data_IF_834372381330
#
_entry.id   IF_834372381330
#
_cell.length_a   1.000
_cell.length_b   1.000
_cell.length_c   1.000
_cell.angle_alpha   90.00
_cell.angle_beta   90.00
_cell.angle_gamma   90.00
#
_symmetry.space_group_name_H-M   'P 1'
#
loop_
_entity.id
_entity.type
_entity.pdbx_description
1 polymer ?
#
# COMPACT_ATOMS: atom_id res chain seq x y z
N UNK A 1 -31.31 -30.09 28.92
CA UNK A 1 -31.26 -28.42 28.66
C UNK A 1 -29.28 -28.36 28.99
N UNK A 2 -28.98 -28.23 27.68
CA UNK A 2 -27.35 -28.37 27.78
C UNK A 2 -27.00 -27.24 28.53
N UNK A 3 -26.00 -27.22 29.70
CA UNK A 3 -25.70 -25.85 30.46
C UNK A 3 -24.01 -25.87 30.29
N UNK A 4 -23.62 -24.85 28.87
CA UNK A 4 -22.45 -24.70 28.76
C UNK A 4 -21.68 -23.65 29.60
N UNK A 5 -20.79 -23.70 30.06
CA UNK A 5 -20.09 -22.70 30.90
C UNK A 5 -18.63 -22.42 30.79
N UNK A 6 -18.16 -21.23 30.63
CA UNK A 6 -16.58 -20.88 30.51
C UNK A 6 -16.12 -21.34 31.83
N UNK A 7 -14.70 -21.58 31.83
CA UNK A 7 -14.47 -21.81 33.26
C UNK A 7 -12.76 -21.00 33.03
N UNK A 8 -11.92 -21.02 32.03
CA UNK A 8 -10.66 -20.58 31.99
C UNK A 8 -10.71 -20.08 30.20
N UNK A 9 -9.98 -18.43 30.17
CA UNK A 9 -9.45 -18.29 29.21
C UNK A 9 -8.11 -17.70 29.42
N UNK A 10 -7.20 -18.26 28.75
CA UNK A 10 -5.79 -17.77 28.45
C UNK A 10 -4.70 -18.15 27.44
N UNK A 11 -3.78 -16.71 27.52
CA UNK A 11 -3.41 -16.42 26.15
C UNK A 11 -1.46 -17.61 26.14
N UNK A 12 -1.59 -17.73 25.15
CA UNK A 12 -0.59 -18.56 24.71
C UNK A 12 0.17 -18.01 23.49
N UNK A 13 1.57 -17.08 23.36
CA UNK A 13 1.81 -16.98 22.47
C UNK A 13 0.92 -16.26 21.03
N UNK A 14 0.42 -15.36 21.34
CA UNK A 14 -0.72 -14.83 20.90
C UNK A 14 -2.32 -15.40 20.35
N UNK A 15 -2.30 -16.67 20.95
CA UNK A 15 -3.78 -18.01 20.54
C UNK A 15 -4.32 -17.54 22.07
N UNK A 16 -5.43 -17.28 21.76
CA UNK A 16 -6.32 -17.21 22.50
C UNK A 16 -7.89 -18.87 22.75
N UNK A 17 -6.73 -19.72 24.11
CA UNK A 17 -7.28 -20.91 24.09
C UNK A 17 -8.64 -20.72 25.09
N UNK A 18 -9.80 -20.78 24.42
CA UNK A 18 -10.86 -21.09 25.62
C UNK A 18 -11.25 -22.39 25.71
N UNK A 19 -11.56 -22.81 27.21
CA UNK A 19 -11.72 -24.36 27.78
C UNK A 19 -13.35 -24.01 28.08
N UNK A 20 -14.24 -24.81 27.25
CA UNK A 20 -15.49 -24.81 27.72
C UNK A 20 -15.75 -26.19 27.86
N UNK A 21 -17.16 -26.50 29.03
CA UNK A 21 -17.41 -27.85 29.47
C UNK A 21 -19.00 -27.63 29.23
N UNK A 22 -19.37 -28.83 28.36
CA UNK A 22 -20.69 -29.00 27.94
C UNK A 22 -21.38 -30.28 29.47
N UNK A 23 -22.27 -29.78 30.19
CA UNK A 23 -23.06 -30.71 31.12
C UNK A 23 -24.28 -30.99 30.42
N UNK A 24 -24.62 -32.41 30.64
CA UNK A 24 -25.67 -33.17 30.11
C UNK A 24 -26.29 -33.63 31.08
N UNK A 25 -27.11 -33.40 32.34
CA UNK A 25 -27.35 -34.67 33.40
C UNK A 25 -26.15 -34.86 34.31
N UNK A 26 -26.27 -36.76 34.59
CA UNK A 26 -25.78 -36.80 35.80
C UNK A 26 -23.90 -37.52 34.73
N UNK A 27 -23.87 -37.77 33.74
CA UNK A 27 -22.92 -38.46 33.31
C UNK A 27 -22.61 -38.11 31.64
N UNK A 28 -21.77 -37.26 31.31
CA UNK A 28 -20.24 -37.24 30.48
C UNK A 28 -20.29 -35.71 30.36
N UNK A 29 -18.93 -35.49 30.54
CA UNK A 29 -18.29 -33.90 30.75
C UNK A 29 -17.70 -34.14 28.97
N UNK A 30 -17.66 -33.39 27.99
CA UNK A 30 -17.32 -33.21 26.91
C UNK A 30 -16.62 -31.78 26.82
N UNK A 31 -15.38 -32.31 26.91
CA UNK A 31 -13.91 -31.25 26.59
C UNK A 31 -14.35 -30.38 25.04
N UNK A 32 -14.48 -29.36 25.56
CA UNK A 32 -14.89 -28.46 23.46
C UNK A 32 -13.84 -27.50 24.01
N UNK A 33 -12.68 -27.73 23.12
CA UNK A 33 -11.88 -26.83 23.37
C UNK A 33 -11.82 -25.99 22.05
N UNK A 34 -11.89 -25.08 21.90
CA UNK A 34 -12.13 -23.88 20.87
C UNK A 34 -10.66 -23.28 20.90
N UNK A 35 -9.66 -23.89 19.93
CA UNK A 35 -8.40 -22.69 19.80
C UNK A 35 -9.37 -21.68 18.92
N UNK A 36 -8.77 -20.64 19.18
CA UNK A 36 -8.91 -19.41 18.42
C UNK A 36 -7.93 -18.96 18.01
N UNK A 37 -7.31 -19.46 17.20
CA UNK A 37 -6.52 -18.80 16.30
C UNK A 37 -6.37 -17.18 16.18
N UNK A 38 -5.98 -16.67 17.44
CA UNK A 38 -6.02 -15.17 17.65
C UNK A 38 -4.20 -14.99 17.04
N UNK A 39 -5.01 -15.25 15.51
CA UNK A 39 -3.61 -14.51 14.61
C UNK A 39 -3.29 -13.08 14.86
N UNK A 40 -2.64 -12.75 15.98
CA UNK A 40 -1.72 -11.84 15.98
C UNK A 40 -1.04 -11.50 14.86
N UNK A 41 -1.02 -12.48 13.57
CA UNK A 41 -0.07 -12.83 12.75
C UNK A 41 -0.22 -10.58 12.46
N UNK A 42 0.75 -9.77 12.76
CA UNK A 42 0.28 -8.69 12.69
C UNK A 42 -0.03 -8.28 11.04
N UNK A 43 -1.02 -7.61 10.63
CA UNK A 43 -1.42 -7.34 9.09
C UNK A 43 -0.09 -6.16 8.95
N UNK A 44 1.15 -6.38 8.96
CA UNK A 44 2.25 -5.05 8.43
C UNK A 44 1.84 -4.44 6.99
N UNK A 45 0.68 -3.69 6.54
CA UNK A 45 0.58 -3.36 5.46
C UNK A 45 1.44 -2.18 5.38
N UNK A 46 1.93 -1.99 3.77
CA UNK A 46 2.66 -1.49 3.72
C UNK A 46 1.65 -0.63 2.53
N UNK A 47 1.75 0.66 2.44
CA UNK A 47 1.34 1.98 1.97
C UNK A 47 2.55 2.39 0.63
N UNK A 48 2.87 2.43 -0.09
CA UNK A 48 4.00 2.16 -1.19
C UNK A 48 3.68 4.35 -1.87
N UNK A 49 2.49 4.28 -1.83
CA UNK A 49 1.70 5.50 -2.73
C UNK A 49 1.01 5.94 -1.50
N UNK A 50 1.83 7.73 -1.27
CA UNK A 50 0.65 8.51 -0.62
C UNK A 50 1.36 10.01 -0.55
N UNK A 51 0.78 11.34 -0.18
CA UNK A 51 0.77 12.85 -0.69
C UNK A 51 0.65 12.98 1.05
N UNK A 52 1.76 12.18 1.76
CA UNK A 52 1.88 12.99 3.09
C UNK A 52 2.49 13.79 3.51
N UNK A 53 3.71 14.00 2.82
CA UNK A 53 4.97 15.06 3.82
C UNK A 53 3.77 17.00 3.31
N UNK A 54 3.87 17.37 4.59
CA UNK A 54 3.15 18.55 4.62
C UNK A 54 3.82 19.53 3.45
N UNK A 55 3.06 20.90 2.47
CA UNK A 55 3.33 21.25 1.67
C UNK A 55 4.28 21.07 0.53
N UNK A 56 4.39 19.85 0.53
CA UNK A 56 5.48 19.66 -0.86
C UNK A 56 4.25 19.89 -2.42
N UNK A 57 3.38 18.82 -2.30
CA UNK A 57 2.40 19.15 -3.67
C UNK A 57 0.82 19.34 -3.07
N UNK A 58 0.11 18.50 -3.79
CA UNK A 58 -1.35 18.76 -3.20
C UNK A 58 -1.69 18.05 -2.42
N UNK A 59 -0.99 16.70 -1.79
CA UNK A 59 -1.71 15.96 -0.12
C UNK A 59 -1.67 17.07 0.92
N UNK A 60 -1.16 16.13 1.67
CA UNK A 60 -0.91 17.13 2.75
C UNK A 60 -1.24 18.61 3.27
N UNK A 61 -1.35 19.45 3.64
CA UNK A 61 -1.09 20.91 3.66
C UNK A 61 -0.97 21.59 5.53
N UNK A 62 -0.82 20.85 5.70
CA UNK A 62 0.07 20.57 7.09
C UNK A 62 0.53 19.52 8.08
N UNK A 63 1.05 19.99 9.19
CA UNK A 63 0.98 18.88 10.02
C UNK A 63 0.02 18.35 10.77
N UNK A 64 -0.62 18.94 10.85
CA UNK A 64 -2.21 18.37 11.46
C UNK A 64 -2.65 17.47 11.04
N UNK A 65 -2.91 17.89 9.18
CA UNK A 65 -3.11 17.07 8.57
C UNK A 65 -2.79 15.89 8.49
N UNK A 66 -0.92 16.08 8.00
CA UNK A 66 -0.09 14.87 8.11
C UNK A 66 -0.33 13.75 9.20
N UNK A 67 -0.62 14.16 10.85
CA UNK A 67 -0.68 13.43 11.55
C UNK A 67 -2.00 12.74 11.60
N UNK A 68 -2.69 13.11 10.92
CA UNK A 68 -4.19 12.98 11.12
C UNK A 68 -4.60 11.56 10.21
N UNK A 69 -3.87 11.34 8.84
CA UNK A 69 -3.42 10.56 7.73
C UNK A 69 -2.64 9.34 8.45
N UNK A 70 -1.55 9.56 9.13
CA UNK A 70 -0.98 8.91 9.66
C UNK A 70 -1.43 8.16 10.88
N UNK A 71 -2.37 8.42 11.64
CA UNK A 71 -3.21 8.08 12.70
C UNK A 71 -4.58 7.17 11.73
N UNK A 72 -5.01 7.38 11.19
CA UNK A 72 -6.17 6.71 10.05
C UNK A 72 -5.45 5.31 9.62
N UNK A 73 -4.13 5.29 8.67
CA UNK A 73 -3.41 4.52 8.40
C UNK A 73 -2.85 3.48 9.53
N UNK A 74 -2.53 4.01 10.63
CA UNK A 74 -2.26 3.26 11.33
C UNK A 74 -2.99 2.10 11.96
N UNK A 75 -4.44 2.99 12.41
CA UNK A 75 -5.73 2.58 12.73
C UNK A 75 -6.13 1.56 11.73
N UNK A 76 -6.11 1.30 10.17
CA UNK A 76 -6.38 0.62 9.22
C UNK A 76 -5.20 -0.68 9.33
N UNK A 77 -4.41 -0.54 10.09
CA UNK A 77 -3.25 -1.65 9.90
C UNK A 77 -1.91 -1.40 9.47
N UNK A 78 -2.22 -0.55 8.65
CA UNK A 78 -0.52 0.08 8.24
C UNK A 78 0.35 0.40 8.81
N UNK A 79 1.63 -0.33 8.81
CA UNK A 79 3.00 -0.03 9.81
C UNK A 79 4.14 0.60 9.02
N UNK A 80 4.00 0.95 7.66
CA UNK A 80 4.72 1.35 6.84
C UNK A 80 4.28 2.55 5.33
N UNK A 81 4.31 3.44 5.63
CA UNK A 81 4.33 4.31 4.76
C UNK A 81 5.37 4.75 3.76
N UNK A 82 5.54 4.62 2.37
CA UNK A 82 6.32 5.52 1.21
C UNK A 82 5.33 6.59 1.27
N UNK A 83 6.17 7.81 1.53
CA UNK A 83 6.08 9.19 1.36
C UNK A 83 6.23 9.58 0.00
N UNK A 84 5.37 9.45 -1.21
CA UNK A 84 5.70 9.60 -2.50
C UNK A 84 4.93 11.01 -2.97
N UNK A 85 5.68 12.03 -2.78
CA UNK A 85 5.27 13.31 -3.07
C UNK A 85 5.13 13.57 -4.36
N UNK A 86 4.81 14.10 -5.23
CA UNK A 86 4.79 14.14 -7.19
C UNK A 86 6.15 14.79 -7.01
N UNK A 87 6.90 14.44 -8.08
CA UNK A 87 8.30 15.23 -8.89
C UNK A 87 7.59 15.02 -10.42
N UNK A 88 7.38 17.06 -10.28
CA UNK A 88 6.91 17.17 -11.83
C UNK A 88 7.74 18.09 -12.24
N UNK A 89 8.09 17.63 -14.00
CA UNK A 89 9.66 18.64 -14.31
C UNK A 89 9.68 20.17 -14.32
N UNK A 90 7.99 20.25 -14.54
CA UNK A 90 7.30 22.09 -14.70
C UNK A 90 7.20 22.73 -13.47
N UNK A 91 7.35 22.07 -12.02
CA UNK A 91 6.74 22.54 -11.18
C UNK A 91 8.35 22.54 -10.16
N UNK A 92 8.69 23.51 -10.14
CA UNK A 92 9.94 23.93 -9.03
C UNK A 92 9.84 23.48 -8.21
N UNK A 93 8.57 23.35 -7.28
CA UNK A 93 8.55 23.38 -5.72
C UNK A 93 9.57 22.03 -4.67
N UNK A 94 9.35 20.98 -4.94
CA UNK A 94 9.64 19.79 -4.17
C UNK A 94 11.17 19.71 -4.41
N UNK A 95 11.67 20.16 -3.03
CA UNK A 95 13.24 20.18 -3.28
C UNK A 95 13.46 18.37 -2.66
N UNK A 96 14.15 17.64 -3.49
CA UNK A 96 13.85 16.41 -3.47
C UNK A 96 14.42 15.97 -1.51
N UNK A 97 15.64 16.93 -1.48
CA UNK A 97 16.72 16.96 -0.34
C UNK A 97 16.05 16.95 1.04
N UNK A 98 15.02 17.50 0.82
CA UNK A 98 13.73 17.79 1.94
C UNK A 98 13.22 16.74 2.70
N UNK A 99 13.10 15.84 1.29
CA UNK A 99 11.72 14.57 1.97
C UNK A 99 12.34 13.48 3.08
N UNK A 100 13.49 13.38 2.41
CA UNK A 100 14.08 12.46 3.98
C UNK A 100 14.10 13.12 5.24
N UNK A 101 14.26 14.55 5.53
CA UNK A 101 14.15 14.89 6.79
C UNK A 101 12.64 15.05 7.35
N UNK A 102 11.88 15.62 6.48
CA UNK A 102 10.29 15.42 6.56
C UNK A 102 9.99 13.83 6.64
N UNK A 103 10.72 13.14 6.25
CA UNK A 103 9.75 11.57 7.02
C UNK A 103 10.77 11.32 8.32
N UNK A 104 11.54 11.87 8.69
CA UNK A 104 11.88 11.60 10.15
C UNK A 104 11.37 12.42 10.74
N UNK A 105 10.92 13.33 10.35
CA UNK A 105 10.11 14.51 11.54
C UNK A 105 9.00 13.96 11.31
N UNK A 106 7.72 13.30 10.38
CA UNK A 106 6.33 12.49 10.28
C UNK A 106 6.68 11.38 11.78
N UNK A 107 7.71 10.81 11.15
CA UNK A 107 8.13 9.51 12.36
C UNK A 107 8.33 10.26 13.70
N UNK A 108 9.01 11.03 14.00
CA UNK A 108 9.14 11.78 15.18
C UNK A 108 8.02 12.20 16.11
N UNK A 109 7.21 12.88 15.20
CA UNK A 109 5.87 13.29 15.80
C UNK A 109 5.13 12.48 15.69
N UNK A 110 4.44 11.68 14.94
CA UNK A 110 3.87 10.41 15.12
C UNK A 110 4.20 9.36 16.47
N UNK A 111 5.04 9.57 17.00
CA UNK A 111 6.18 9.06 18.39
C UNK A 111 5.21 10.09 19.42
N UNK A 112 5.71 11.01 19.41
CA UNK A 112 5.72 11.66 20.43
C UNK A 112 4.21 12.56 20.54
N UNK A 113 3.71 12.54 19.57
CA UNK A 113 2.00 13.35 19.82
C UNK A 113 1.21 12.45 19.63
N UNK A 114 1.02 11.40 19.08
CA UNK A 114 0.26 10.51 19.01
C UNK A 114 0.22 8.93 19.67
N UNK A 115 1.68 8.91 20.28
CA UNK A 115 2.34 7.19 20.75
C UNK A 115 2.27 6.11 19.47
N UNK A 116 2.35 6.86 18.19
CA UNK A 116 2.54 5.79 17.41
C UNK A 116 3.68 5.61 16.79
N UNK A 117 3.98 4.38 16.70
CA UNK A 117 5.20 3.88 15.68
C UNK A 117 5.09 3.83 14.55
N UNK A 118 5.21 4.19 13.31
CA UNK A 118 5.22 4.04 12.03
C UNK A 118 6.24 4.10 11.49
N UNK A 119 6.72 3.39 10.24
CA UNK A 119 7.47 3.48 9.59
C UNK A 119 8.01 4.47 8.21
N UNK A 120 7.87 5.60 7.87
CA UNK A 120 7.84 6.43 6.95
C UNK A 120 9.20 6.48 6.26
N UNK A 121 9.03 6.07 4.78
CA UNK A 121 10.20 5.91 4.05
C UNK A 121 9.66 7.17 2.75
N UNK A 122 11.46 7.11 2.85
CA UNK A 122 11.23 8.43 1.42
C UNK A 122 11.10 8.07 -0.35
N UNK A 123 10.29 8.53 -0.45
CA UNK A 123 10.08 8.27 -2.48
C UNK A 123 9.59 9.36 -2.67
N UNK A 124 9.52 9.46 -4.12
CA UNK A 124 8.41 10.23 -4.55
C UNK A 124 7.55 9.49 -5.95
N UNK A 125 6.73 9.94 -6.17
CA UNK A 125 5.73 9.65 -7.54
C UNK A 125 6.31 10.63 -8.64
N UNK A 126 7.39 9.97 -9.60
CA UNK A 126 7.75 10.19 -10.90
C UNK A 126 7.07 10.66 -11.97
N UNK A 127 6.62 12.03 -12.27
CA UNK A 127 5.75 12.27 -13.87
C UNK A 127 6.42 11.59 -14.83
N UNK A 128 6.24 11.04 -15.64
CA UNK A 128 7.50 10.45 -16.61
C UNK A 128 7.91 11.75 -17.88
N UNK A 129 9.44 12.13 -18.07
CA UNK A 129 9.83 12.73 -18.73
C UNK A 129 10.69 12.16 -19.21
N UNK A 130 11.19 13.04 -20.42
CA UNK A 130 12.49 12.34 -21.71
C UNK A 130 14.44 12.22 -19.94
N UNK A 131 14.47 13.62 -19.60
CA UNK A 131 15.26 13.65 -19.04
C UNK A 131 15.10 12.94 -17.36
N UNK A 132 14.03 12.06 -17.08
CA UNK A 132 13.83 11.56 -15.58
C UNK A 132 15.06 10.66 -15.27
N UNK A 133 15.84 9.95 -15.96
CA UNK A 133 16.70 9.03 -15.44
C UNK A 133 18.23 9.98 -15.29
N UNK A 134 18.87 11.40 -15.51
CA UNK A 134 18.88 12.15 -15.18
C UNK A 134 18.75 12.82 -14.04
N UNK A 135 17.59 13.51 -14.06
CA UNK A 135 17.00 13.71 -12.67
C UNK A 135 17.27 12.90 -11.59
N UNK A 136 17.07 11.92 -11.68
CA UNK A 136 17.06 10.63 -10.42
C UNK A 136 18.48 10.76 -10.21
N UNK A 137 19.81 10.53 -11.00
CA UNK A 137 21.00 10.78 -11.09
C UNK A 137 21.74 11.69 -10.72
N UNK A 138 21.08 12.47 -10.76
CA UNK A 138 21.68 14.10 -10.31
C UNK A 138 21.07 14.59 -8.71
N UNK A 139 19.82 13.56 -8.44
CA UNK A 139 19.09 13.52 -7.02
C UNK A 139 18.12 14.56 -6.57
N UNK A 140 17.93 14.66 -7.88
CA UNK A 140 16.77 16.07 -7.98
C UNK A 140 14.88 15.47 -8.32
N UNK A 141 15.24 13.81 -8.09
CA UNK A 141 14.29 13.28 -8.14
C UNK A 141 14.93 12.04 -7.00
N UNK A 142 13.80 11.39 -6.45
CA UNK A 142 13.92 10.02 -5.39
C UNK A 142 13.81 9.00 -6.01
N UNK A 143 14.16 8.20 -6.05
CA UNK A 143 13.48 6.66 -6.23
C UNK A 143 13.14 5.94 -4.72
N UNK A 144 12.40 4.97 -4.29
CA UNK A 144 11.64 4.56 -3.26
C UNK A 144 13.02 3.84 -2.41
N UNK A 145 12.75 4.44 -1.27
CA UNK A 145 14.06 4.16 -0.52
C UNK A 145 15.28 4.00 -1.00
N UNK A 146 15.90 4.91 -2.08
CA UNK A 146 17.10 4.80 -2.57
C UNK A 146 17.51 3.61 -3.19
N UNK A 147 16.60 2.75 -3.64
CA UNK A 147 16.45 1.36 -4.57
C UNK A 147 16.79 1.73 -5.45
N UNK A 148 16.60 0.73 -5.93
CA UNK A 148 16.29 0.82 -7.83
C UNK A 148 14.68 0.72 -8.37
N UNK A 149 14.15 0.67 -7.45
CA UNK A 149 12.42 1.10 -8.03
C UNK A 149 12.10 2.18 -7.93
N UNK A 150 11.17 2.57 -9.08
CA UNK A 150 10.69 4.01 -9.17
C UNK A 150 9.33 3.64 -9.07
N UNK A 151 8.54 4.77 -8.99
CA UNK A 151 7.14 4.56 -8.85
C UNK A 151 7.26 5.75 -9.87
N UNK A 152 6.23 5.49 -10.94
CA UNK A 152 6.13 6.35 -12.36
C UNK A 152 4.84 6.46 -12.75
N UNK A 153 4.22 7.43 -12.64
CA UNK A 153 3.53 8.08 -13.38
C UNK A 153 3.31 8.64 -14.85
N UNK A 154 1.99 8.44 -15.46
CA UNK A 154 2.29 9.53 -16.59
C UNK A 154 0.74 10.29 -16.95
N UNK A 155 0.67 10.63 -18.29
CA UNK A 155 -0.92 11.07 -18.72
C UNK A 155 -1.84 9.86 -18.81
N UNK A 156 -2.97 10.06 -18.16
CA UNK A 156 -3.93 9.11 -17.99
C UNK A 156 -4.10 9.03 -19.59
N UNK A 157 -4.26 9.72 -20.72
CA UNK A 157 -4.57 9.20 -21.81
C UNK A 157 -3.03 9.04 -22.90
N UNK A 158 -2.07 8.71 -21.95
CA UNK A 158 -0.62 8.38 -23.01
C UNK A 158 -1.06 7.17 -24.10
N UNK A 159 -0.69 7.78 -25.28
CA UNK A 159 -0.52 6.37 -26.10
C UNK A 159 0.32 5.15 -25.87
N UNK A 160 -0.20 4.38 -26.08
CA UNK A 160 0.61 2.57 -25.64
C UNK A 160 2.19 2.79 -26.38
N UNK A 161 2.17 3.27 -27.06
CA UNK A 161 3.67 3.34 -28.39
C UNK A 161 4.69 4.36 -27.20
N UNK A 162 4.14 5.53 -26.48
CA UNK A 162 5.03 6.79 -25.76
C UNK A 162 5.40 5.64 -24.55
N UNK A 163 3.95 5.17 -24.23
CA UNK A 163 4.17 4.18 -22.38
C UNK A 163 5.36 3.44 -22.70
N UNK A 164 5.07 2.96 -23.64
CA UNK A 164 6.20 1.43 -23.88
C UNK A 164 7.86 1.88 -24.05
N UNK A 165 8.22 2.89 -24.80
CA UNK A 165 9.15 3.35 -25.15
C UNK A 165 9.58 3.94 -23.74
N UNK A 166 8.86 4.47 -23.02
CA UNK A 166 8.94 5.10 -21.53
C UNK A 166 9.71 4.28 -20.69
N UNK A 167 9.00 3.23 -20.40
CA UNK A 167 8.85 2.24 -20.15
C UNK A 167 10.68 1.21 -20.00
N UNK A 168 10.54 1.15 -21.17
CA UNK A 168 11.94 0.53 -22.19
C UNK A 168 12.90 1.57 -21.52
N UNK A 169 12.68 3.05 -21.56
CA UNK A 169 14.24 3.68 -21.12
C UNK A 169 14.59 3.43 -20.02
N UNK A 170 13.57 4.12 -18.80
CA UNK A 170 13.99 3.95 -17.50
C UNK A 170 14.76 2.77 -17.24
N UNK A 171 13.90 1.27 -17.97
CA UNK A 171 14.19 -0.13 -17.29
C UNK A 171 16.04 -0.37 -18.05
N UNK A 172 16.13 0.49 -18.89
CA UNK A 172 17.79 0.21 -19.94
C UNK A 172 18.57 1.59 -18.65
N UNK A 173 18.01 2.73 -18.36
CA UNK A 173 18.92 3.39 -17.27
C UNK A 173 19.21 2.22 -16.25
N UNK A 174 18.53 1.29 -15.86
CA UNK A 174 18.61 0.43 -14.84
C UNK A 174 17.38 0.45 -13.79
N UNK A 175 16.13 1.21 -13.64
CA UNK A 175 15.54 1.01 -12.74
C UNK A 175 14.45 0.13 -12.97
N UNK A 176 13.72 -0.37 -11.90
CA UNK A 176 12.91 -1.76 -11.90
C UNK A 176 11.54 -0.67 -11.31
N UNK A 177 10.56 -0.40 -12.45
CA UNK A 177 9.43 0.62 -12.55
C UNK A 177 8.36 -0.39 -12.08
N UNK A 178 7.75 0.36 -11.14
CA UNK A 178 6.07 0.48 -10.54
C UNK A 178 5.24 1.42 -11.43
N UNK A 179 4.60 0.98 -11.73
CA UNK A 179 3.36 1.75 -12.61
C UNK A 179 2.40 2.34 -11.74
N UNK A 180 2.45 3.76 -11.18
CA UNK A 180 1.68 3.93 -10.37
C UNK A 180 0.01 3.93 -10.34
N UNK A 181 -0.69 3.81 -10.04
CA UNK A 181 -2.16 3.75 -10.27
C UNK A 181 -2.52 3.25 -11.22
N UNK A 182 -2.25 1.91 -11.59
CA UNK A 182 -2.27 1.20 -12.91
C UNK A 182 -3.81 1.34 -13.98
N UNK A 183 -4.83 1.17 -13.14
CA UNK A 183 -6.46 1.05 -13.54
C UNK A 183 -6.56 2.52 -13.67
N UNK A 184 -5.47 3.72 -14.04
CA UNK A 184 -5.53 4.91 -15.17
C UNK A 184 -5.68 4.74 -16.13
N UNK A 185 -4.74 4.04 -16.64
CA UNK A 185 -4.21 3.88 -18.11
C UNK A 185 -5.63 3.37 -19.08
N UNK A 186 -6.33 4.00 -19.81
CA UNK A 186 -6.77 3.30 -20.62
C UNK A 186 -5.92 2.42 -21.98
N UNK A 187 -4.91 3.01 -22.52
CA UNK A 187 -4.39 2.29 -22.87
C UNK A 187 -3.68 0.59 -22.47
N UNK A 188 -3.64 0.43 -21.14
CA UNK A 188 -3.32 -0.98 -20.43
C UNK A 188 -4.83 -1.40 -20.11
N UNK A 189 -5.91 -0.57 -19.78
CA UNK A 189 -6.97 -1.65 -19.63
C UNK A 189 -8.13 -1.98 -20.47
N UNK A 190 -8.09 -1.08 -21.69
CA UNK A 190 -8.47 -2.00 -22.51
C UNK A 190 -8.03 -1.98 -24.15
N UNK A 191 -6.91 -2.94 -23.70
CA UNK A 191 -5.97 -3.21 -25.26
C UNK A 191 -5.51 -4.71 -24.52
N UNK A 192 -4.70 -5.09 -25.06
CA UNK A 192 -4.03 -6.54 -25.32
C UNK A 192 -2.36 -6.11 -24.38
N UNK A 193 -1.98 -4.40 -23.72
CA UNK A 193 -0.54 -4.26 -23.56
C UNK A 193 -0.78 -4.40 -22.23
N UNK A 194 -1.59 -4.72 -21.64
CA UNK A 194 -1.24 -5.15 -20.19
C UNK A 194 0.02 -6.62 -20.18
N UNK A 195 -0.13 -7.63 -20.51
CA UNK A 195 0.44 -8.79 -20.70
C UNK A 195 1.68 -8.52 -21.14
N UNK A 196 2.00 -7.16 -22.01
CA UNK A 196 3.25 -6.85 -22.48
C UNK A 196 4.22 -6.09 -21.12
N UNK A 197 3.28 -4.98 -20.93
CA UNK A 197 4.24 -4.17 -19.38
C UNK A 197 4.58 -5.53 -18.79
N UNK A 198 3.73 -6.56 -17.71
CA UNK A 198 3.64 -7.43 -17.17
C UNK A 198 5.09 -8.15 -17.89
N UNK A 199 5.11 -8.84 -19.00
CA UNK A 199 6.41 -9.61 -19.70
C UNK A 199 7.37 -8.88 -19.65
N UNK A 200 7.45 -7.34 -19.92
CA UNK A 200 8.54 -6.43 -19.53
C UNK A 200 9.00 -6.54 -18.19
N UNK A 201 8.43 -6.89 -17.09
CA UNK A 201 8.51 -7.12 -15.48
C UNK A 201 8.69 -5.63 -15.11
N UNK A 202 7.26 -4.96 -15.19
CA UNK A 202 6.79 -3.66 -14.83
C UNK A 202 6.07 -4.33 -14.00
N UNK A 203 5.83 -3.88 -12.66
CA UNK A 203 5.41 -4.10 -11.25
C UNK A 203 4.06 -2.89 -11.60
N UNK A 204 2.39 -3.34 -11.00
CA UNK A 204 1.66 -2.68 -10.96
C UNK A 204 1.46 -2.36 -10.03
N UNK A 205 1.23 -0.99 -9.22
CA UNK A 205 0.84 -0.21 -7.97
C UNK A 205 -0.89 -0.11 -8.82
N UNK A 206 -2.03 -0.41 -7.32
CA UNK A 206 -3.24 0.39 -7.50
C UNK A 206 -3.66 0.97 -6.29
N UNK A 207 -4.58 2.05 -6.61
CA UNK A 207 -5.78 2.50 -5.30
C UNK A 207 -6.13 1.98 -4.49
N UNK A 208 -6.35 1.61 -3.40
CA UNK A 208 -7.41 0.16 -2.57
C UNK A 208 -8.12 1.58 -2.88
N UNK A 209 -9.02 2.25 -2.94
CA UNK A 209 -10.37 2.82 -2.76
C UNK A 209 -10.87 2.93 -3.58
N UNK A 210 -10.16 2.40 -5.20
CA UNK A 210 -10.99 1.52 -5.96
C UNK A 210 -12.05 0.37 -5.92
N UNK A 211 -11.34 -0.38 -4.86
CA UNK A 211 -11.89 -1.44 -4.66
C UNK A 211 -13.47 -1.19 -3.74
N UNK A 212 -13.69 0.08 -3.43
CA UNK A 212 -15.05 0.05 -2.58
C UNK A 212 -15.81 1.00 -3.58
N UNK A 213 -15.91 1.29 -4.72
CA UNK A 213 -16.35 1.85 -5.58
C UNK A 213 -17.46 0.77 -5.89
N UNK A 214 -18.73 1.42 -6.32
CA UNK A 214 -20.07 0.68 -7.04
C UNK A 214 -19.75 -0.98 -7.62
N UNK A 215 -20.71 -2.12 -7.74
CA UNK A 215 -20.78 -3.48 -8.41
C UNK A 215 -20.34 -2.72 -9.65
N UNK A 216 -21.05 -2.31 -10.06
CA UNK A 216 -21.15 -1.75 -11.55
C UNK A 216 -19.87 -1.08 -12.40
N UNK A 217 -19.06 -0.60 -11.33
CA UNK A 217 -18.02 -0.06 -11.54
C UNK A 217 -16.47 -0.31 -12.63
N UNK A 218 -16.38 0.20 -13.78
CA UNK A 218 -15.68 -0.64 -14.77
C UNK A 218 -13.94 -1.05 -14.25
N UNK A 219 -13.47 0.47 -13.75
CA UNK A 219 -12.36 0.48 -12.66
C UNK A 219 -12.13 -0.82 -11.95
N UNK A 220 -13.53 -0.48 -11.08
CA UNK A 220 -13.46 -2.14 -9.70
C UNK A 220 -13.51 -3.25 -10.52
N UNK A 221 -14.36 -3.42 -11.80
CA UNK A 221 -14.79 -4.49 -12.16
C UNK A 221 -13.00 -5.16 -12.82
N UNK A 222 -12.24 -3.74 -13.33
CA UNK A 222 -10.85 -4.56 -13.87
C UNK A 222 -10.24 -4.98 -13.07
N UNK A 223 -10.11 -4.04 -11.63
CA UNK A 223 -9.00 -4.60 -10.52
C UNK A 223 -9.53 -6.02 -10.10
N UNK A 224 -10.67 -6.32 -9.65
CA UNK A 224 -11.01 -7.10 -9.40
C UNK A 224 -10.50 -8.29 -10.04
N UNK A 225 -10.79 -7.95 -11.59
CA UNK A 225 -9.64 -9.71 -12.14
C UNK A 225 -8.11 -9.71 -11.82
N UNK A 226 -7.84 -8.49 -12.04
CA UNK A 226 -6.31 -8.58 -11.85
C UNK A 226 -5.45 -8.72 -10.34
N UNK A 227 -6.40 -8.94 -9.41
CA UNK A 227 -6.48 -9.34 -8.06
C UNK A 227 -6.53 -10.98 -8.40
N UNK A 228 -7.61 -11.27 -8.78
CA UNK A 228 -7.98 -13.08 -9.06
C UNK A 228 -6.64 -13.50 -9.70
N UNK A 229 -6.28 -12.82 -11.00
CA UNK A 229 -5.08 -13.21 -12.01
C UNK A 229 -3.67 -13.01 -11.46
N UNK A 230 -3.58 -12.27 -9.69
CA UNK A 230 -2.35 -12.04 -8.89
C UNK A 230 -1.20 -10.58 -9.61
N UNK A 231 -1.95 -10.23 -10.35
CA UNK A 231 -1.07 -9.05 -10.98
C UNK A 231 -0.71 -7.91 -10.92
N UNK A 232 -1.08 -7.51 -9.61
CA UNK A 232 -1.11 -6.19 -9.01
C UNK A 232 0.12 -6.99 -7.70
N UNK A 233 1.09 -5.96 -7.86
CA UNK A 233 1.77 -6.12 -7.26
C UNK A 233 2.03 -5.01 -5.91
N UNK A 234 1.82 -4.18 -5.79
CA UNK A 234 1.20 -3.32 -4.63
C UNK A 234 0.19 -2.27 -4.84
N UNK A 235 0.39 -2.50 -2.87
CA UNK A 235 -1.20 -1.20 -2.55
C UNK A 235 -0.62 0.47 -2.30
N UNK A 236 -1.44 0.83 -3.03
CA UNK A 236 -1.08 2.59 -2.82
C UNK A 236 -3.02 3.31 -2.22
N UNK A 237 -2.47 3.89 -0.84
CA UNK A 237 -3.83 5.06 -0.68
C UNK A 237 -4.03 6.06 -1.48
N UNK A 238 -2.65 6.48 -2.19
CA UNK A 238 -2.52 7.82 -2.85
C UNK A 238 -3.57 8.98 -2.18
N UNK A 239 -3.06 9.12 -0.83
CA UNK A 239 -4.05 9.75 0.12
C UNK A 239 -3.51 11.11 -0.33
N UNK A 240 -4.34 12.06 -0.38
CA UNK A 240 -3.85 13.47 -0.08
C UNK A 240 -4.29 14.33 0.89
N UNK A 241 -5.92 13.85 1.66
CA UNK A 241 -6.34 14.95 2.43
C UNK A 241 -7.08 13.72 2.79
N UNK A 242 -8.04 13.97 4.58
CA UNK A 242 -9.22 13.17 5.48
C UNK A 242 -10.45 13.15 4.32
N UNK A 243 -10.62 13.89 3.39
CA UNK A 243 -12.19 13.72 2.72
C UNK A 243 -11.88 12.88 1.11
N UNK A 244 -11.48 13.47 0.28
CA UNK A 244 -12.14 13.47 -1.14
C UNK A 244 -11.10 12.34 -1.60
N UNK A 245 -9.40 12.13 -0.57
CA UNK A 245 -8.66 10.88 -1.24
C UNK A 245 -7.68 10.94 0.49
N UNK A 246 -8.96 9.77 0.71
CA UNK A 246 -8.85 9.43 2.47
C UNK A 246 -7.48 8.64 2.76
N UNK A 247 -7.00 8.49 3.58
CA UNK A 247 -5.93 7.17 4.05
C UNK A 247 -6.64 5.89 3.97
N UNK A 248 -6.05 4.98 4.07
CA UNK A 248 -6.62 3.59 4.08
C UNK A 248 -7.59 3.13 4.97
N UNK A 249 -9.08 2.31 4.83
CA UNK A 249 -9.75 2.43 5.87
C UNK A 249 -9.81 1.24 6.02
N UNK A 250 -9.79 0.64 7.61
CA UNK A 250 -9.72 -0.85 8.13
C UNK A 250 -10.54 -1.72 7.43
N UNK A 251 -11.89 -1.29 7.25
CA UNK A 251 -13.03 -2.18 6.75
C UNK A 251 -12.71 -2.66 5.66
N UNK A 252 -12.61 -1.69 4.61
CA UNK A 252 -11.98 -1.42 3.71
C UNK A 252 -10.69 -3.01 2.80
N UNK A 253 -9.91 -3.04 3.90
CA UNK A 253 -8.93 -3.54 3.84
C UNK A 253 -8.58 -4.89 4.77
N UNK A 254 -10.09 -5.15 5.73
CA UNK A 254 -10.60 -6.32 6.13
C UNK A 254 -11.85 -7.00 4.70
N UNK A 255 -12.37 -6.24 4.22
CA UNK A 255 -13.51 -7.13 3.22
C UNK A 255 -12.26 -7.14 2.20
N UNK A 256 -11.99 -6.56 1.65
CA UNK A 256 -11.07 -6.68 0.45
C UNK A 256 -10.03 -7.82 0.22
N UNK A 257 -8.97 -8.24 1.57
CA UNK A 257 -8.08 -8.63 1.64
C UNK A 257 -9.18 -10.32 2.17
N UNK A 258 -10.30 -10.46 2.54
CA UNK A 258 -10.81 -11.29 2.41
C UNK A 258 -11.33 -12.50 1.30
N UNK A 259 -11.17 -11.84 0.37
CA UNK A 259 -11.35 -12.15 -1.04
C UNK A 259 -9.60 -12.67 -1.62
N UNK A 260 -8.57 -12.18 -1.31
CA UNK A 260 -7.20 -12.64 -1.97
C UNK A 260 -7.12 -13.99 -1.40
N UNK A 261 -6.12 -14.67 -2.15
CA UNK A 261 -5.31 -15.68 -1.60
C UNK A 261 -4.37 -15.42 -0.35
N UNK A 262 -4.38 -16.17 0.83
CA UNK A 262 -3.44 -15.60 1.57
C UNK A 262 -1.85 -15.33 1.40
N UNK A 263 -1.46 -16.12 0.58
CA UNK A 263 0.17 -16.08 0.12
C UNK A 263 0.28 -14.67 -0.79
N UNK A 264 -1.22 -14.27 -1.64
CA UNK A 264 -0.74 -13.28 -2.06
C UNK A 264 -1.16 -12.33 -1.55
N UNK A 265 -1.88 -12.43 -0.44
CA UNK A 265 -2.42 -10.84 -0.02
C UNK A 265 -1.10 -10.81 0.81
N UNK A 266 -0.43 -11.53 1.63
CA UNK A 266 1.37 -11.18 2.28
C UNK A 266 2.22 -10.79 1.35
N UNK A 267 1.89 -10.87 0.09
CA UNK A 267 2.58 -10.53 -0.90
C UNK A 267 2.74 -8.91 -1.11
N UNK A 268 1.10 -9.07 -1.28
CA UNK A 268 0.71 -7.62 -1.54
C UNK A 268 0.68 -6.70 -0.45
N UNK A 269 0.36 -7.13 0.66
CA UNK A 269 0.57 -5.76 1.98
C UNK A 269 1.80 -5.80 2.58
N UNK A 270 3.06 -6.61 2.13
CA UNK A 270 4.61 -6.48 3.08
C UNK A 270 5.43 -6.69 2.21
N UNK A 271 5.45 -7.97 1.73
CA UNK A 271 6.79 -8.76 1.10
C UNK A 271 7.41 -8.01 0.27
N UNK A 272 6.23 -7.72 -0.70
CA UNK A 272 6.68 -7.12 -2.30
C UNK A 272 7.15 -5.70 -2.02
N UNK A 273 6.94 -5.00 -0.77
CA UNK A 273 7.76 -3.92 -0.17
C UNK A 273 9.29 -3.89 0.28
N UNK A 274 9.04 -4.93 0.73
CA UNK A 274 10.31 -5.65 1.70
C UNK A 274 11.79 -6.07 0.46
N UNK A 275 11.17 -6.31 -0.47
CA UNK A 275 12.04 -6.36 -2.16
C UNK A 275 13.00 -4.98 -2.08
N UNK A 276 11.75 -3.80 -1.96
CA UNK A 276 12.33 -2.63 -2.04
C UNK A 276 13.39 -2.10 -1.19
N UNK A 277 12.98 -2.49 0.01
CA UNK A 277 13.98 -1.82 1.24
C UNK A 277 15.35 -2.93 0.79
N UNK A 278 15.14 -3.97 0.37
CA UNK A 278 16.04 -4.79 0.19
C UNK A 278 17.46 -4.73 -0.55
N UNK A 279 16.87 -3.61 -1.60
CA UNK A 279 17.61 -3.30 -3.49
C UNK A 279 18.59 -2.53 -2.95
N UNK A 280 19.42 -2.70 -1.55
CA UNK A 280 20.95 -1.45 -1.65
C UNK A 280 22.02 -2.09 -1.13
#
# INVERSE_FOLDING_TARGET
>A
MFRITLFYCFVVQSIEVCVYFAFCGVHRLFLITYVYYGENLLSKICDIHSHLLPGLDDGSKDWETTLHMIKTEYEAGVRMIFATSHYLPWRRTIIAEQIPSLCDEAEQRARSELGIEMKIIPGQELYYHLELPEAIAEGKALTLAGSSYILVEFDEQIPWMEMQKALQNLQRAGYRVILAHCERFGCIREGEHLEVVLSMGVRLQSNVQEMSAGLFDKTRKWLAKRYADQQISFLGSDMHNLTKRPPMDEKQLKWFGKSLDEEYRQKLYWRNAEQILGDG
#
